data_IF_824561323464
#
_entry.id   IF_824561323464
#
_cell.length_a   1.000
_cell.length_b   1.000
_cell.length_c   1.000
_cell.angle_alpha   90.00
_cell.angle_beta   90.00
_cell.angle_gamma   90.00
#
_symmetry.space_group_name_H-M   'P 1'
#
loop_
_entity.id
_entity.type
_entity.pdbx_description
1 polymer ?
#
# COMPACT_ATOMS: atom_id res chain seq x y z
N UNK A 1 23.69 15.64 -14.89
CA UNK A 1 22.94 14.54 -13.89
C UNK A 1 21.61 14.69 -13.46
N UNK A 2 21.20 13.50 -13.80
CA UNK A 2 19.25 13.68 -13.74
C UNK A 2 19.08 13.24 -12.39
N UNK A 3 18.23 14.43 -12.16
CA UNK A 3 17.68 14.72 -10.77
C UNK A 3 16.58 12.96 -11.15
N UNK A 4 16.45 11.91 -10.70
CA UNK A 4 15.82 10.69 -10.44
C UNK A 4 14.67 11.04 -9.44
N UNK A 5 13.37 11.43 -10.09
CA UNK A 5 11.69 11.10 -9.23
C UNK A 5 11.28 10.21 -9.20
N UNK A 6 10.86 9.66 -8.31
CA UNK A 6 10.02 8.68 -8.40
C UNK A 6 8.96 8.34 -9.51
N UNK A 7 8.89 7.00 -9.72
CA UNK A 7 7.82 6.69 -10.38
C UNK A 7 6.78 7.08 -10.70
N UNK A 8 5.66 7.11 -11.20
CA UNK A 8 4.19 7.40 -10.72
C UNK A 8 3.34 6.45 -10.05
N UNK A 9 3.97 4.70 -10.41
CA UNK A 9 3.53 3.50 -9.19
C UNK A 9 3.84 3.41 -8.24
N UNK A 10 5.55 3.98 -8.02
CA UNK A 10 6.11 4.15 -6.68
C UNK A 10 5.21 5.05 -5.80
N UNK A 11 5.28 6.34 -6.70
CA UNK A 11 4.74 7.52 -5.61
C UNK A 11 3.22 7.09 -5.46
N UNK A 12 2.58 6.58 -6.19
CA UNK A 12 1.25 5.94 -5.69
C UNK A 12 1.28 4.67 -4.29
N UNK A 13 2.07 3.98 -4.57
CA UNK A 13 2.31 2.69 -3.57
C UNK A 13 2.51 3.19 -2.17
N UNK A 14 3.50 4.82 -2.06
CA UNK A 14 3.66 5.43 -1.02
C UNK A 14 2.35 6.03 -0.47
N UNK A 15 1.49 6.86 -1.20
CA UNK A 15 0.04 7.49 -1.26
C UNK A 15 -0.70 6.33 0.10
N UNK A 16 -0.88 5.06 -0.79
CA UNK A 16 -2.06 4.49 -0.31
C UNK A 16 -1.25 3.02 1.20
N UNK A 17 0.16 3.51 1.32
CA UNK A 17 0.52 2.61 2.81
C UNK A 17 0.76 3.89 3.46
N UNK A 18 0.85 4.92 3.44
CA UNK A 18 0.57 5.90 3.78
C UNK A 18 -0.58 5.99 5.05
N UNK A 19 -2.10 5.97 3.62
CA UNK A 19 -3.14 5.68 4.62
C UNK A 19 -3.72 4.60 4.95
N UNK A 20 -2.87 3.71 4.33
CA UNK A 20 -3.29 2.15 5.18
C UNK A 20 -2.55 2.31 6.94
N UNK A 21 -1.21 2.92 6.93
CA UNK A 21 -1.19 3.11 8.19
C UNK A 21 -1.87 4.51 9.12
N UNK A 22 -2.35 4.98 8.41
CA UNK A 22 -2.95 6.35 9.07
C UNK A 22 -4.52 5.36 9.92
N UNK A 23 -5.16 4.49 8.91
CA UNK A 23 -6.03 3.81 9.25
C UNK A 23 -6.27 2.73 10.21
N UNK A 24 -4.87 2.17 10.08
CA UNK A 24 -4.30 1.42 11.67
C UNK A 24 -4.26 1.85 12.18
N UNK A 25 -3.56 3.08 12.35
CA UNK A 25 -3.71 4.05 14.13
C UNK A 25 -5.18 4.39 14.19
N UNK A 26 -5.92 4.81 13.46
CA UNK A 26 -7.34 4.76 13.59
C UNK A 26 -8.20 3.31 14.05
N UNK A 27 -7.82 2.44 13.93
CA UNK A 27 -8.04 0.97 14.13
C UNK A 27 -9.35 1.04 13.00
N UNK A 28 -9.81 1.27 11.77
CA UNK A 28 -10.19 1.60 10.57
C UNK A 28 -9.66 0.43 9.68
N UNK A 29 -10.01 -1.14 10.19
CA UNK A 29 -9.47 -2.40 9.71
C UNK A 29 -9.65 -2.36 8.23
N UNK A 30 -10.92 -2.48 7.84
CA UNK A 30 -11.49 -2.53 6.36
C UNK A 30 -10.75 -1.36 5.37
N UNK A 31 -11.10 -0.48 6.11
CA UNK A 31 -9.84 1.01 5.13
C UNK A 31 -8.53 0.97 5.19
N UNK A 32 -7.72 0.38 6.24
CA UNK A 32 -6.34 -0.60 6.01
C UNK A 32 -5.86 -1.09 4.67
N UNK A 33 -7.37 -2.11 5.22
CA UNK A 33 -6.83 -3.65 4.19
C UNK A 33 -7.09 -3.57 2.81
N UNK A 34 -8.11 -2.23 2.28
CA UNK A 34 -8.18 -1.81 0.90
C UNK A 34 -7.06 -1.46 0.84
N UNK A 35 -6.42 0.03 1.63
CA UNK A 35 -4.96 0.90 1.17
C UNK A 35 -3.87 -0.62 0.44
N UNK A 36 -3.79 -1.64 1.69
CA UNK A 36 -3.17 -2.87 1.55
C UNK A 36 -3.20 -3.40 0.10
N UNK A 37 -4.83 -3.61 -0.40
CA UNK A 37 -4.81 -4.20 -1.56
C UNK A 37 -4.19 -3.17 -3.00
N UNK A 38 -4.72 -2.21 -2.65
CA UNK A 38 -4.21 -0.85 -3.51
C UNK A 38 -2.44 -0.84 -3.58
N UNK A 39 -1.91 -1.07 -2.66
CA UNK A 39 -0.50 -1.09 -2.32
C UNK A 39 0.42 -2.23 -3.25
N UNK A 40 -0.31 -3.50 -2.89
CA UNK A 40 0.12 -4.47 -3.34
C UNK A 40 0.10 -4.44 -4.97
N UNK A 41 -1.14 -3.83 -5.83
CA UNK A 41 -1.08 -3.96 -6.99
C UNK A 41 0.19 -2.68 -7.91
N UNK A 42 0.22 -1.47 -6.70
CA UNK A 42 1.21 -0.54 -7.22
C UNK A 42 2.48 -0.92 -7.14
N UNK A 43 3.23 -2.15 -5.80
CA UNK A 43 4.01 -2.66 -5.92
C UNK A 43 4.00 -4.00 -6.79
N UNK A 44 3.72 -4.25 -7.36
CA UNK A 44 3.79 -5.35 -8.48
C UNK A 44 4.02 -4.68 -9.79
N UNK A 45 3.55 -3.50 -9.70
CA UNK A 45 3.39 -2.65 -11.38
C UNK A 45 4.94 -1.95 -11.38
N UNK A 46 5.84 -1.23 -10.26
CA UNK A 46 6.69 -1.01 -9.93
C UNK A 46 8.07 -2.13 -10.02
N UNK A 47 7.53 -3.60 -9.73
CA UNK A 47 8.35 -4.48 -9.63
C UNK A 47 8.88 -4.69 -8.45
N UNK A 48 8.12 -4.51 -7.70
CA UNK A 48 8.33 -4.65 -5.87
C UNK A 48 7.71 -5.68 -5.28
N UNK A 49 8.17 -6.70 -5.81
CA UNK A 49 7.84 -7.98 -5.58
C UNK A 49 7.64 -8.46 -3.84
N UNK A 50 8.78 -7.83 -3.30
CA UNK A 50 9.01 -8.00 -1.68
C UNK A 50 8.13 -7.21 -0.89
N UNK A 51 7.93 -6.14 -1.20
CA UNK A 51 6.77 -5.06 -0.80
C UNK A 51 5.42 -5.49 -1.16
N UNK A 52 5.18 -5.93 -2.23
CA UNK A 52 3.34 -6.43 -2.43
C UNK A 52 3.38 -7.94 -1.77
N UNK A 53 4.19 -8.30 -1.38
CA UNK A 53 4.32 -10.05 -0.87
C UNK A 53 4.30 -9.04 0.90
N UNK A 54 4.89 -8.64 1.19
CA UNK A 54 4.82 -8.03 2.44
C UNK A 54 3.59 -7.42 2.72
N UNK A 55 2.44 -6.95 2.18
CA UNK A 55 1.30 -6.27 2.05
C UNK A 55 0.33 -7.22 2.04
N UNK A 56 0.50 -7.61 1.25
CA UNK A 56 -0.33 -9.19 1.26
C UNK A 56 -0.12 -9.84 2.16
N UNK A 57 0.57 -9.93 2.93
CA UNK A 57 0.60 -11.13 4.33
C UNK A 57 0.20 -10.43 5.51
N UNK A 58 0.23 -8.93 5.55
CA UNK A 58 -0.50 -8.13 6.07
C UNK A 58 -2.06 -8.15 5.89
N UNK A 59 -2.14 -8.37 5.01
CA UNK A 59 -3.84 -8.16 4.78
C UNK A 59 -4.78 -9.72 5.18
N UNK A 60 -3.48 -10.94 4.78
CA UNK A 60 -3.87 -11.96 4.81
C UNK A 60 -4.06 -12.52 6.18
N UNK A 61 -3.70 -12.01 7.26
CA UNK A 61 -3.31 -12.32 8.46
C UNK A 61 -4.69 -11.72 9.42
N UNK A 62 -4.74 -10.42 8.83
CA UNK A 62 -6.69 -10.12 9.29
C UNK A 62 -7.31 -10.38 8.43
N UNK A 63 -7.86 -10.76 8.12
CA UNK A 63 -8.83 -10.97 6.80
C UNK A 63 -8.49 -12.32 6.66
N UNK A 64 -8.34 -13.44 7.04
CA UNK A 64 -8.19 -14.52 6.57
C UNK A 64 -9.30 -15.02 5.53
N UNK A 65 -10.23 -14.55 5.30
CA UNK A 65 -11.09 -14.72 3.98
C UNK A 65 -11.40 -14.03 2.97
N UNK A 66 -9.99 -12.93 2.75
CA UNK A 66 -9.93 -12.26 2.01
C UNK A 66 -9.05 -12.87 0.71
N UNK A 67 -9.25 -12.52 -0.83
CA UNK A 67 -9.00 -13.14 -1.69
C UNK A 67 -7.65 -13.80 -1.92
N UNK A 68 -6.64 -12.66 -1.31
CA UNK A 68 -5.40 -12.71 -1.55
C UNK A 68 -5.34 -13.84 -0.13
N UNK A 69 -5.72 -14.27 0.48
CA UNK A 69 -5.25 -15.61 1.38
C UNK A 69 -6.23 -17.00 0.61
N UNK A 70 -6.52 -16.82 -1.02
CA UNK A 70 -6.62 -18.02 -1.66
C UNK A 70 -5.12 -18.52 -2.21
N UNK A 71 -4.50 -17.28 -2.39
CA UNK A 71 -2.92 -17.89 -2.91
C UNK A 71 -1.98 -17.76 -1.71
N UNK A 72 -1.35 -18.73 -2.17
CA UNK A 72 0.31 -19.00 -1.35
C UNK A 72 0.88 -17.78 -1.20
N UNK A 73 1.06 -17.14 -3.10
CA UNK A 73 1.74 -16.21 -3.22
C UNK A 73 1.56 -15.41 -3.99
N UNK A 74 2.00 -13.86 -3.65
CA UNK A 74 1.15 -12.48 -4.59
C UNK A 74 1.18 -12.61 -5.84
N UNK A 75 2.09 -13.29 -6.61
CA UNK A 75 2.44 -13.46 -7.89
C UNK A 75 1.55 -14.50 -8.59
N UNK A 76 1.05 -15.48 -7.47
CA UNK A 76 -0.53 -16.12 -8.54
C UNK A 76 -1.99 -15.36 -8.05
N UNK A 77 -1.84 -14.70 -6.89
CA UNK A 77 -3.04 -13.91 -6.64
C UNK A 77 -2.99 -12.36 -8.04
N UNK A 78 -1.56 -12.15 -8.55
CA UNK A 78 -2.25 -11.38 -9.50
C UNK A 78 -2.66 -11.84 -11.15
N UNK A 79 -2.65 -12.84 -10.86
CA UNK A 79 -2.47 -13.57 -12.30
C UNK A 79 -4.46 -14.47 -12.13
N UNK A 80 -4.92 -14.27 -11.21
CA UNK A 80 -6.50 -14.71 -10.52
C UNK A 80 -7.39 -13.71 -11.76
N UNK A 81 -7.68 -13.97 -12.27
CA UNK A 81 -8.83 -13.29 -12.73
C UNK A 81 -9.84 -12.60 -11.72
N UNK A 82 -9.88 -12.64 -10.52
CA UNK A 82 -10.72 -11.66 -9.70
C UNK A 82 -9.62 -10.93 -8.98
N UNK A 83 -8.87 -10.95 -9.23
CA UNK A 83 -7.54 -9.43 -8.85
C UNK A 83 -7.72 -8.44 -9.38
N UNK A 84 -7.83 -8.09 -10.53
CA UNK A 84 -7.86 -6.96 -11.33
C UNK A 84 -9.40 -6.57 -11.05
N UNK A 85 -10.53 -7.08 -11.11
CA UNK A 85 -11.63 -6.40 -10.78
C UNK A 85 -11.90 -5.99 -9.19
N UNK A 86 -11.20 -6.83 -8.40
CA UNK A 86 -11.00 -6.27 -7.22
C UNK A 86 -10.47 -4.89 -7.26
N UNK A 87 -9.01 -4.90 -7.40
CA UNK A 87 -8.44 -3.73 -7.46
C UNK A 87 -9.44 -2.43 -8.26
N UNK A 88 -9.72 -2.59 -9.50
CA UNK A 88 -10.81 -1.63 -10.54
C UNK A 88 -11.88 -1.23 -9.30
N UNK A 89 -12.51 -1.91 -8.51
CA UNK A 89 -13.81 -1.47 -7.40
C UNK A 89 -12.77 -0.79 -6.25
N UNK A 90 -11.67 -1.40 -5.55
CA UNK A 90 -11.27 -0.44 -4.69
C UNK A 90 -10.91 0.96 -5.25
N UNK A 91 -10.44 1.00 -6.34
CA UNK A 91 -10.11 2.63 -7.29
C UNK A 91 -10.90 3.30 -7.34
N UNK A 92 -12.22 2.63 -8.13
CA UNK A 92 -13.78 3.77 -7.93
C UNK A 92 -13.81 4.46 -6.44
N UNK A 93 -13.57 3.63 -5.53
CA UNK A 93 -13.92 3.78 -4.38
C UNK A 93 -12.95 4.85 -3.58
N UNK A 94 -11.34 5.63 -4.16
CA UNK A 94 -10.85 5.86 -3.70
C UNK A 94 -9.60 5.23 -4.81
N UNK A 95 -9.92 6.96 -5.86
CA UNK A 95 -8.47 6.89 -6.80
C UNK A 95 -7.76 7.13 -6.45
N UNK A 96 -6.79 7.49 -7.03
CA UNK A 96 -5.00 8.29 -6.72
C UNK A 96 -5.16 9.57 -6.42
N UNK A 97 -5.75 10.13 -6.84
CA UNK A 97 -6.20 12.15 -6.75
C UNK A 97 -6.79 12.27 -5.23
N UNK A 98 -7.79 11.27 -4.93
CA UNK A 98 -8.60 11.33 -3.44
C UNK A 98 -7.60 10.59 -2.35
N UNK A 99 -6.72 9.54 -3.14
CA UNK A 99 -5.86 9.23 -2.16
C UNK A 99 -4.80 10.40 -1.87
N UNK A 100 -4.43 10.89 -2.80
CA UNK A 100 -2.93 12.16 -2.58
C UNK A 100 -3.68 13.23 -1.37
N UNK A 101 -5.28 13.26 -2.03
CA UNK A 101 -5.76 14.42 -1.20
C UNK A 101 -5.99 14.17 0.59
N UNK A 102 -6.48 12.77 0.78
CA UNK A 102 -6.38 12.07 2.01
C UNK A 102 -5.18 12.39 2.39
N UNK A 103 -4.10 11.78 2.05
CA UNK A 103 -2.53 11.28 2.53
C UNK A 103 -2.46 13.07 2.44
N UNK A 104 -2.20 14.03 1.63
CA UNK A 104 -1.73 15.52 2.13
C UNK A 104 -2.79 15.83 3.49
N UNK A 105 -4.01 15.57 3.53
CA UNK A 105 -4.98 15.90 5.29
C UNK A 105 -3.87 14.97 6.30
N UNK A 106 -3.33 13.77 6.23
CA UNK A 106 -3.04 13.42 7.45
C UNK A 106 -1.38 13.40 6.90
N UNK A 107 -0.55 14.31 6.15
CA UNK A 107 0.67 14.93 6.50
C UNK A 107 0.93 15.77 7.14
N UNK A 108 -0.45 16.16 7.95
CA UNK A 108 -0.49 17.02 9.27
C UNK A 108 0.31 16.34 10.70
N UNK A 109 0.13 14.91 10.66
CA UNK A 109 0.03 13.87 11.90
C UNK A 109 0.95 12.71 11.53
N UNK A 110 1.53 12.78 10.26
CA UNK A 110 2.61 11.54 9.75
C UNK A 110 4.13 11.83 10.13
N UNK A 111 4.47 12.16 10.95
CA UNK A 111 5.68 13.18 11.31
C UNK A 111 7.33 12.14 11.53
N UNK A 112 6.98 11.63 10.23
CA UNK A 112 8.46 10.91 9.51
C UNK A 112 8.56 10.69 8.01
N UNK A 113 7.76 10.27 7.28
CA UNK A 113 7.38 10.15 5.84
C UNK A 113 7.15 11.26 4.72
N UNK A 114 7.67 11.93 4.31
CA UNK A 114 7.60 13.11 3.29
C UNK A 114 7.04 12.29 2.22
N UNK A 115 5.58 12.55 1.81
CA UNK A 115 5.19 12.33 0.11
C UNK A 115 6.55 12.85 -0.75
N UNK A 116 7.34 13.51 -0.24
CA UNK A 116 7.87 14.24 -1.63
C UNK A 116 9.32 13.37 -0.79
N UNK A 117 9.16 11.84 -0.72
CA UNK A 117 10.19 11.25 -0.77
C UNK A 117 11.45 11.04 -1.78
N UNK A 118 12.58 11.12 -1.57
CA UNK A 118 13.75 11.31 -2.28
C UNK A 118 13.79 10.12 -2.79
N UNK A 119 14.65 9.57 -4.25
CA UNK A 119 14.26 8.31 -3.94
C UNK A 119 15.78 7.81 -3.67
N UNK A 120 16.82 8.49 -2.64
CA UNK A 120 17.13 7.78 -2.36
C UNK A 120 16.90 7.42 -0.83
N UNK A 121 15.50 7.89 -0.17
CA UNK A 121 14.93 7.46 0.70
C UNK A 121 13.94 6.66 0.68
N UNK A 122 13.59 6.32 -0.43
CA UNK A 122 12.34 5.68 -0.61
C UNK A 122 12.06 4.30 -0.57
N UNK A 123 13.11 3.12 -0.45
CA UNK A 123 13.34 1.98 -0.24
C UNK A 123 13.42 2.06 1.35
N UNK A 124 14.00 2.80 2.41
CA UNK A 124 14.07 2.73 3.53
C UNK A 124 12.75 3.57 4.39
N UNK A 125 12.02 4.60 3.31
CA UNK A 125 10.25 4.62 4.10
C UNK A 125 9.19 3.20 3.69
N UNK A 126 9.49 2.71 3.00
CA UNK A 126 8.84 1.62 2.77
C UNK A 126 8.62 0.83 3.55
N UNK A 127 9.99 0.37 4.14
CA UNK A 127 10.50 -0.78 5.23
C UNK A 127 9.98 -0.09 6.67
N UNK A 128 9.99 1.20 6.74
CA UNK A 128 9.75 1.54 7.43
C UNK A 128 8.30 1.56 7.66
N UNK A 129 7.52 1.90 6.77
CA UNK A 129 6.18 2.01 6.85
C UNK A 129 5.35 0.75 6.72
N UNK A 130 5.92 -0.41 6.00
CA UNK A 130 5.28 -1.61 6.56
C UNK A 130 5.91 -2.75 7.61
N UNK A 131 7.30 -2.31 8.47
CA UNK A 131 7.53 -2.34 9.78
C UNK A 131 6.47 -1.63 10.81
N UNK A 132 5.65 -0.18 10.58
CA UNK A 132 4.96 -0.23 11.47
C UNK A 132 3.45 -0.77 11.63
N UNK A 133 2.80 -0.83 9.86
CA UNK A 133 2.07 -1.95 9.68
C UNK A 133 1.86 -3.35 10.20
N UNK A 134 2.96 -3.92 10.48
CA UNK A 134 3.14 -4.89 11.11
C UNK A 134 2.91 -5.08 12.45
N UNK A 135 3.49 -3.98 13.22
CA UNK A 135 4.06 -4.32 14.86
C UNK A 135 2.47 -3.87 15.27
N UNK A 136 1.56 -2.80 14.66
CA UNK A 136 0.33 -2.24 14.83
C UNK A 136 -1.17 -3.47 15.24
N UNK A 137 -0.64 -4.88 14.62
CA UNK A 137 -1.81 -6.36 14.36
C UNK A 137 -1.97 -6.90 15.93
N UNK A 138 -1.21 -5.95 17.12
CA UNK A 138 -1.38 -6.60 17.86
C UNK A 138 -3.05 -6.66 18.91
#
# INVERSE_FOLDING_TARGET
>A
MSQSTLTADERALLIYLVLAEAAQRKKQQPGRDRFLVLSVHYALRAGLLETAEACSQIVKRNSPQHLLSKHPKITEAAKSDLFSPLVKQLQRHCNLERAEQLAAAQDVQISSVRLKSDPATFRQDLNDLISRLQSGSA
#
